data_IF_344934347637
#
_entry.id   IF_344934347637
#
_cell.length_a   1.000
_cell.length_b   1.000
_cell.length_c   1.000
_cell.angle_alpha   90.00
_cell.angle_beta   90.00
_cell.angle_gamma   90.00
#
_symmetry.space_group_name_H-M   'P 1'
#
loop_
_entity.id
_entity.type
_entity.pdbx_description
1 polymer ?
#
# COMPACT_ATOMS: atom_id res chain seq x y z
N UNK A 1 13.46 -22.43 -31.21
CA UNK A 1 12.93 -21.41 -30.34
C UNK A 1 11.75 -21.12 -29.93
N UNK A 2 12.04 -20.79 -28.52
CA UNK A 2 10.27 -20.74 -27.90
C UNK A 2 9.24 -19.81 -28.45
N UNK A 3 8.00 -20.29 -28.60
CA UNK A 3 7.22 -19.24 -29.21
C UNK A 3 7.11 -18.11 -28.17
N UNK A 4 7.01 -17.42 -28.44
CA UNK A 4 6.60 -15.62 -28.05
C UNK A 4 5.60 -15.88 -27.85
N UNK A 5 5.26 -15.46 -26.00
CA UNK A 5 3.45 -15.47 -25.68
C UNK A 5 2.94 -14.17 -25.85
N UNK A 6 1.78 -14.75 -26.18
CA UNK A 6 1.20 -13.17 -26.61
C UNK A 6 -0.11 -12.20 -25.68
N UNK A 7 -0.04 -11.71 -24.98
CA UNK A 7 -1.20 -10.95 -24.12
C UNK A 7 -1.85 -10.09 -24.98
N UNK A 8 -3.47 -10.50 -24.76
CA UNK A 8 -4.04 -9.45 -25.94
C UNK A 8 -5.11 -8.54 -24.74
N UNK A 9 -5.24 -7.03 -24.65
CA UNK A 9 -6.25 -6.45 -24.34
C UNK A 9 -7.40 -5.74 -25.43
N UNK A 10 -7.98 -4.74 -24.75
CA UNK A 10 -9.21 -4.15 -25.69
C UNK A 10 -8.08 -2.80 -26.39
N UNK A 11 -8.30 -2.39 -28.04
CA UNK A 11 -8.20 -1.12 -28.25
C UNK A 11 -8.98 -0.08 -28.09
N UNK A 12 -8.57 0.97 -28.45
CA UNK A 12 -8.63 2.37 -28.16
C UNK A 12 -8.87 3.25 -26.78
N UNK A 13 -9.53 3.59 -25.84
CA UNK A 13 -9.77 4.21 -24.76
C UNK A 13 -9.46 3.51 -23.81
N UNK A 14 -8.27 3.53 -22.89
CA UNK A 14 -7.57 2.51 -21.77
C UNK A 14 -8.22 3.10 -20.70
N UNK A 15 -7.98 1.81 -19.43
CA UNK A 15 -8.06 2.40 -18.38
C UNK A 15 -6.84 1.90 -17.35
N UNK A 16 -6.94 2.15 -16.02
CA UNK A 16 -6.28 1.31 -14.90
C UNK A 16 -6.18 0.32 -15.14
N UNK A 17 -7.14 -0.13 -14.93
CA UNK A 17 -7.61 -1.77 -14.78
C UNK A 17 -6.63 -2.96 -15.78
N UNK A 18 -7.02 -2.41 -16.75
CA UNK A 18 -6.14 -3.58 -17.87
C UNK A 18 -4.65 -2.69 -18.62
N UNK A 19 -4.45 -1.88 -17.88
CA UNK A 19 -3.33 -1.00 -17.76
C UNK A 19 -1.82 -1.92 -16.80
N UNK A 20 -2.97 -2.32 -15.55
CA UNK A 20 -2.27 -2.95 -14.45
C UNK A 20 -1.79 -4.75 -14.75
N UNK A 21 -3.31 -5.37 -15.35
CA UNK A 21 -3.68 -6.21 -15.57
C UNK A 21 -2.03 -6.91 -16.40
N UNK A 22 -1.58 -5.95 -17.47
CA UNK A 22 -1.12 -6.24 -18.49
C UNK A 22 0.33 -6.47 -17.74
N UNK A 23 0.72 -5.73 -16.79
CA UNK A 23 1.67 -5.09 -16.07
C UNK A 23 2.69 -5.96 -15.30
N UNK A 24 1.04 -6.84 -14.42
CA UNK A 24 1.20 -7.39 -13.05
C UNK A 24 1.87 -8.91 -14.20
N UNK A 25 1.18 -9.30 -15.21
CA UNK A 25 1.43 -10.63 -16.37
C UNK A 25 2.92 -10.18 -16.54
N UNK A 26 3.43 -9.58 -17.36
CA UNK A 26 5.09 -9.09 -17.70
C UNK A 26 6.15 -9.02 -16.19
N UNK A 27 5.80 -9.18 -14.90
CA UNK A 27 6.29 -9.40 -13.77
C UNK A 27 6.86 -10.68 -13.97
N UNK A 28 5.60 -11.65 -14.48
CA UNK A 28 6.09 -13.36 -14.55
C UNK A 28 6.96 -13.78 -15.54
N UNK A 29 8.31 -14.60 -15.32
CA UNK A 29 9.16 -15.00 -15.88
C UNK A 29 8.85 -14.88 -17.79
N UNK A 30 7.52 -15.86 -18.03
CA UNK A 30 7.39 -16.70 -19.29
C UNK A 30 6.44 -15.18 -19.79
N UNK A 31 5.81 -14.23 -19.61
CA UNK A 31 5.09 -13.41 -19.82
C UNK A 31 6.23 -12.26 -19.95
N UNK A 32 7.12 -12.04 -19.61
CA UNK A 32 8.16 -10.74 -19.56
C UNK A 32 8.19 -10.19 -20.79
N UNK A 33 8.54 -10.72 -22.00
CA UNK A 33 8.76 -10.83 -23.31
C UNK A 33 7.48 -10.87 -23.81
N UNK A 34 6.41 -11.02 -23.58
CA UNK A 34 5.32 -11.30 -24.43
C UNK A 34 4.77 -10.10 -25.24
N UNK A 35 4.28 -10.25 -26.73
CA UNK A 35 3.78 -9.36 -27.43
C UNK A 35 2.59 -8.77 -26.90
N UNK A 36 2.16 -7.74 -26.61
CA UNK A 36 1.04 -7.19 -26.72
C UNK A 36 0.27 -6.76 -27.82
N UNK A 37 -0.95 -7.08 -27.87
CA UNK A 37 -2.18 -7.06 -28.99
C UNK A 37 -3.24 -6.05 -28.23
N UNK A 38 -3.65 -5.09 -28.99
CA UNK A 38 -4.63 -3.90 -28.37
C UNK A 38 -5.64 -4.17 -29.76
N UNK A 39 -6.60 -5.18 -29.66
CA UNK A 39 -7.38 -5.80 -30.32
C UNK A 39 -8.80 -6.11 -29.79
N UNK A 40 -9.88 -5.74 -30.70
CA UNK A 40 -11.65 -6.03 -30.69
C UNK A 40 -11.76 -7.36 -31.04
N UNK A 41 -10.79 -7.47 -32.10
CA UNK A 41 -11.16 -8.79 -33.35
C UNK A 41 -10.99 -9.95 -32.26
N UNK A 42 -11.80 -11.10 -32.37
CA UNK A 42 -11.67 -12.67 -32.03
C UNK A 42 -10.69 -13.24 -32.11
N UNK A 43 -10.10 -13.16 -33.50
CA UNK A 43 -9.16 -13.86 -34.21
C UNK A 43 -8.09 -13.53 -33.24
N UNK A 44 -7.82 -12.33 -33.05
CA UNK A 44 -6.42 -11.83 -32.04
C UNK A 44 -6.74 -12.51 -30.13
N UNK A 45 -7.64 -12.41 -29.90
CA UNK A 45 -8.19 -13.20 -28.82
C UNK A 45 -7.67 -14.90 -28.93
N UNK A 46 -8.23 -15.40 -29.86
CA UNK A 46 -8.14 -16.96 -30.21
C UNK A 46 -6.39 -17.00 -30.44
N UNK A 47 -6.15 -15.96 -30.97
CA UNK A 47 -4.69 -16.48 -31.38
C UNK A 47 -3.57 -16.28 -29.64
N UNK A 48 -4.00 -15.38 -29.17
CA UNK A 48 -3.50 -14.73 -27.93
C UNK A 48 -3.19 -16.15 -26.56
N UNK A 49 -2.48 -16.07 -25.80
CA UNK A 49 -1.77 -16.98 -24.70
C UNK A 49 -2.95 -16.35 -23.22
N UNK A 50 -2.98 -15.05 -23.33
CA UNK A 50 -3.74 -14.87 -22.23
C UNK A 50 -4.73 -13.34 -22.96
N UNK A 51 -5.90 -13.28 -22.31
CA UNK A 51 -7.11 -12.30 -22.29
C UNK A 51 -7.36 -11.87 -21.64
N UNK A 52 -7.04 -10.33 -21.17
CA UNK A 52 -7.69 -9.29 -20.56
C UNK A 52 -8.88 -8.06 -21.13
N UNK A 53 -9.77 -7.98 -20.27
CA UNK A 53 -10.71 -6.93 -20.28
C UNK A 53 -11.38 -6.96 -21.53
N UNK A 54 -11.34 -7.41 -22.74
CA UNK A 54 -11.77 -7.63 -23.72
C UNK A 54 -12.54 -8.47 -24.42
N UNK A 55 -12.72 -9.39 -24.15
CA UNK A 55 -13.57 -10.91 -24.46
C UNK A 55 -15.49 -11.24 -23.99
N UNK A 56 -15.35 -10.21 -22.84
CA UNK A 56 -16.81 -10.66 -22.31
C UNK A 56 -16.76 -12.47 -21.70
N UNK A 57 -15.51 -12.93 -21.02
CA UNK A 57 -15.15 -14.65 -21.14
C UNK A 57 -14.53 -14.56 -19.76
N UNK A 58 -14.67 -15.35 -18.89
CA UNK A 58 -13.51 -15.42 -17.70
C UNK A 58 -13.95 -17.51 -17.78
N UNK A 59 -12.40 -17.56 -17.54
CA UNK A 59 -12.48 -18.88 -17.15
C UNK A 59 -11.24 -19.54 -16.17
N UNK A 60 -10.61 -18.09 -15.56
CA UNK A 60 -9.53 -18.61 -14.87
C UNK A 60 -8.30 -18.95 -15.66
N UNK A 61 -8.04 -19.63 -16.83
CA UNK A 61 -7.23 -19.95 -17.63
C UNK A 61 -6.39 -19.00 -18.55
N UNK A 62 -7.17 -18.87 -19.53
CA UNK A 62 -6.73 -17.99 -20.67
C UNK A 62 -8.14 -16.43 -20.42
N UNK A 63 -9.11 -16.02 -20.12
CA UNK A 63 -9.74 -15.45 -20.32
C UNK A 63 -10.25 -14.55 -18.91
N UNK A 64 -9.92 -13.51 -18.69
CA UNK A 64 -9.84 -12.85 -17.74
C UNK A 64 -10.16 -11.03 -17.65
N UNK A 65 -11.85 -11.35 -17.35
CA UNK A 65 -12.81 -10.12 -18.28
C UNK A 65 -14.00 -10.44 -17.27
N UNK A 66 -14.66 -9.42 -16.77
CA UNK A 66 -15.85 -8.75 -15.53
C UNK A 66 -16.98 -8.47 -16.56
N UNK A 67 -17.48 -8.44 -17.56
CA UNK A 67 -18.23 -7.35 -18.22
C UNK A 67 -19.29 -8.32 -18.73
N UNK A 68 -18.99 -9.82 -17.98
CA UNK A 68 -20.86 -10.83 -17.90
C UNK A 68 -21.59 -10.45 -17.30
N UNK A 69 -22.64 -10.25 -18.06
CA UNK A 69 -23.99 -9.87 -16.70
C UNK A 69 -24.35 -10.42 -15.70
N UNK A 70 -24.01 -11.48 -14.86
CA UNK A 70 -23.77 -12.41 -13.89
C UNK A 70 -22.57 -12.39 -13.26
N UNK A 71 -21.99 -11.85 -13.92
CA UNK A 71 -20.35 -11.69 -12.96
C UNK A 71 -20.34 -11.12 -11.54
N UNK A 72 -20.11 -11.77 -10.67
CA UNK A 72 -20.13 -11.35 -9.29
C UNK A 72 -18.89 -12.05 -8.68
N UNK A 73 -17.97 -12.31 -9.29
CA UNK A 73 -16.59 -12.80 -8.16
C UNK A 73 -16.06 -11.94 -7.61
N UNK A 74 -15.73 -12.05 -6.19
CA UNK A 74 -15.32 -11.25 -5.68
C UNK A 74 -13.76 -12.12 -5.11
N UNK A 75 -12.74 -11.27 -4.38
CA UNK A 75 -11.28 -11.74 -4.16
C UNK A 75 -11.27 -12.83 -3.11
N UNK A 76 -11.98 -13.27 -2.25
CA UNK A 76 -12.32 -13.64 -0.97
C UNK A 76 -13.68 -13.22 -0.37
N UNK A 77 -13.80 -14.41 0.47
CA UNK A 77 -15.46 -14.11 1.40
C UNK A 77 -15.49 -12.94 2.29
N UNK A 78 -14.02 -12.39 2.48
CA UNK A 78 -13.91 -11.33 3.37
C UNK A 78 -14.51 -9.83 2.57
N UNK A 79 -14.00 -10.00 0.88
CA UNK A 79 -14.39 -8.95 0.38
C UNK A 79 -16.05 -8.62 -0.06
N UNK A 80 -16.23 -7.41 -0.60
CA UNK A 80 -17.75 -7.48 -1.48
C UNK A 80 -17.28 -6.98 -2.74
N UNK A 81 -16.34 -6.41 -2.71
CA UNK A 81 -15.35 -5.92 -4.46
C UNK A 81 -15.87 -6.57 -5.10
N UNK A 82 -16.18 -5.96 -6.07
CA UNK A 82 -16.47 -7.08 -7.82
C UNK A 82 -15.24 -6.87 -7.90
N UNK A 83 -14.37 -7.60 -8.84
CA UNK A 83 -13.00 -8.31 -9.09
C UNK A 83 -13.05 -7.11 -10.75
N UNK A 84 -12.19 -6.74 -11.16
CA UNK A 84 -12.22 -5.98 -12.57
C UNK A 84 -11.09 -7.02 -13.14
N UNK A 85 -10.74 -6.43 -14.03
CA UNK A 85 -9.57 -7.56 -14.99
C UNK A 85 -8.45 -7.85 -14.05
N UNK A 86 -7.92 -6.97 -13.97
CA UNK A 86 -6.70 -6.74 -12.65
C UNK A 86 -6.57 -7.58 -11.60
N UNK A 87 -8.04 -7.28 -10.74
CA UNK A 87 -8.67 -8.31 -9.79
C UNK A 87 -8.54 -9.47 -9.99
N UNK A 88 -8.75 -10.23 -11.21
CA UNK A 88 -8.95 -11.55 -12.00
C UNK A 88 -7.08 -11.89 -11.74
N UNK A 89 -6.64 -10.68 -12.56
CA UNK A 89 -4.99 -11.45 -12.97
C UNK A 89 -4.61 -11.79 -11.27
N UNK A 90 -4.77 -10.89 -10.86
CA UNK A 90 -4.24 -10.46 -9.61
C UNK A 90 -4.45 -11.53 -8.56
N UNK A 91 -5.65 -12.33 -9.15
CA UNK A 91 -6.46 -13.68 -7.60
C UNK A 91 -5.80 -14.79 -8.42
N UNK A 92 -5.59 -14.74 -9.41
CA UNK A 92 -5.10 -15.61 -10.29
C UNK A 92 -3.04 -15.88 -10.33
N UNK A 93 -2.80 -14.83 -10.71
CA UNK A 93 -1.07 -15.03 -10.61
C UNK A 93 -1.04 -14.17 -9.59
N UNK A 94 -1.27 -13.67 -8.54
CA UNK A 94 -1.06 -12.77 -7.50
C UNK A 94 -0.10 -13.48 -6.68
N UNK A 95 -0.21 -14.77 -6.12
CA UNK A 95 1.16 -15.19 -5.46
C UNK A 95 2.52 -15.75 -5.95
N UNK A 96 2.42 -15.56 -7.27
CA UNK A 96 3.22 -16.28 -8.69
C UNK A 96 3.84 -14.60 -8.55
N UNK A 97 3.60 -13.91 -8.27
CA UNK A 97 3.81 -12.33 -8.81
C UNK A 97 5.01 -12.05 -7.49
N UNK A 98 4.19 -12.49 -6.50
CA UNK A 98 4.70 -12.17 -5.09
C UNK A 98 5.89 -12.74 -5.09
N UNK A 99 5.93 -14.17 -5.23
CA UNK A 99 7.16 -15.14 -4.97
C UNK A 99 8.13 -14.51 -6.08
N UNK A 100 8.01 -14.75 -7.22
CA UNK A 100 8.48 -14.16 -7.86
C UNK A 100 9.57 -13.01 -8.02
N UNK A 101 9.00 -11.89 -7.69
CA UNK A 101 9.48 -10.23 -7.06
C UNK A 101 10.22 -10.31 -6.26
N UNK A 102 9.65 -11.09 -4.81
CA UNK A 102 10.39 -11.17 -3.71
C UNK A 102 11.13 -12.31 -3.24
N UNK A 103 11.61 -13.16 -4.04
CA UNK A 103 12.14 -14.34 -4.28
C UNK A 103 11.65 -15.57 -2.76
N UNK A 104 10.15 -15.55 -2.35
CA UNK A 104 9.75 -16.05 -1.82
C UNK A 104 9.81 -17.49 -2.36
N UNK A 105 9.97 -18.80 -1.54
CA UNK A 105 10.11 -19.89 -1.64
C UNK A 105 8.24 -20.51 -0.77
N UNK A 106 7.27 -21.04 -1.68
CA UNK A 106 5.80 -21.59 -0.91
C UNK A 106 6.48 -22.64 -0.43
N UNK A 107 7.04 -23.75 -0.65
CA UNK A 107 7.69 -24.81 -0.02
C UNK A 107 7.90 -24.48 0.63
N UNK A 108 9.09 -23.34 1.73
CA UNK A 108 9.22 -23.14 3.08
C UNK A 108 7.58 -22.52 3.81
N UNK A 109 7.92 -23.38 4.47
CA UNK A 109 6.31 -23.19 5.82
C UNK A 109 6.15 -21.58 6.47
N UNK A 110 7.62 -21.20 6.56
CA UNK A 110 7.73 -19.60 7.09
C UNK A 110 7.47 -18.55 6.17
N UNK A 111 7.84 -18.80 4.58
CA UNK A 111 7.86 -18.28 3.60
C UNK A 111 6.25 -17.71 2.91
N UNK A 112 5.96 -19.10 2.97
CA UNK A 112 4.33 -19.32 2.94
C UNK A 112 3.60 -18.80 3.95
N UNK A 113 3.39 -18.51 4.94
CA UNK A 113 3.46 -17.58 5.56
C UNK A 113 3.08 -16.35 5.53
N UNK A 114 4.62 -15.53 4.82
CA UNK A 114 4.55 -14.36 4.75
C UNK A 114 4.43 -13.93 3.36
N UNK A 115 4.19 -14.83 2.50
CA UNK A 115 3.54 -14.91 1.44
C UNK A 115 1.79 -14.95 1.52
N UNK A 116 0.98 -15.86 2.18
CA UNK A 116 0.02 -15.40 2.27
C UNK A 116 -0.72 -14.35 2.84
N UNK A 117 0.39 -13.18 3.67
CA UNK A 117 0.04 -12.10 4.49
C UNK A 117 -0.07 -11.37 3.13
N UNK A 118 1.03 -11.13 2.72
CA UNK A 118 1.40 -10.30 1.38
C UNK A 118 0.02 -10.36 0.61
N UNK A 119 -0.33 -11.87 -0.16
CA UNK A 119 -1.41 -11.66 -0.68
C UNK A 119 -2.21 -11.05 -0.49
N UNK A 120 -3.03 -11.48 0.45
CA UNK A 120 -4.66 -10.71 1.15
C UNK A 120 -4.14 -8.67 1.19
N UNK A 121 -2.62 -8.86 1.76
CA UNK A 121 -2.75 -7.69 2.06
C UNK A 121 -2.44 -6.42 1.06
N UNK A 122 -1.83 -6.73 -0.41
CA UNK A 122 -1.72 -6.38 -1.25
C UNK A 122 -3.05 -5.96 -2.13
N UNK A 123 -3.54 -7.11 -1.79
CA UNK A 123 -5.11 -6.81 -2.57
C UNK A 123 -5.98 -5.56 -1.84
N UNK A 124 -5.76 -6.11 -0.27
CA UNK A 124 -6.98 -4.73 0.09
C UNK A 124 -6.54 -3.35 0.16
N UNK A 125 -4.75 -3.18 0.54
CA UNK A 125 -4.33 -2.04 -0.14
C UNK A 125 -3.35 -1.45 -1.24
N UNK A 126 -4.33 -2.11 -2.14
CA UNK A 126 -3.69 -1.38 -3.43
C UNK A 126 -4.93 -2.33 -5.07
N UNK A 127 -5.15 -3.52 -5.14
CA UNK A 127 -5.71 -3.77 -5.97
C UNK A 127 -7.19 -3.43 -5.49
N UNK A 128 -8.06 -3.76 -4.68
CA UNK A 128 -9.36 -3.75 -4.31
C UNK A 128 -9.73 -1.92 -5.13
N UNK A 129 -9.15 -1.20 -4.83
CA UNK A 129 -9.00 0.39 -4.72
C UNK A 129 -9.29 0.49 -6.67
N UNK A 130 -8.16 -0.36 -7.02
CA UNK A 130 -8.70 -0.44 -9.03
C UNK A 130 -9.87 -1.48 -9.17
N UNK A 131 -9.96 -2.32 -8.38
CA UNK A 131 -11.37 -3.28 -8.45
C UNK A 131 -12.70 -2.44 -8.83
N UNK A 132 -12.16 -1.35 -7.59
CA UNK A 132 -13.88 -0.24 -7.04
C UNK A 132 -13.95 0.42 -7.92
N UNK A 133 -12.77 1.36 -8.49
CA UNK A 133 -12.51 2.12 -9.62
C UNK A 133 -13.57 1.77 -11.20
N UNK A 134 -12.92 0.60 -11.31
CA UNK A 134 -13.24 0.25 -12.39
C UNK A 134 -14.71 -0.17 -12.64
N UNK A 135 -15.08 -0.96 -11.81
CA UNK A 135 -16.81 -1.27 -11.33
C UNK A 135 -17.41 0.06 -10.58
N UNK A 136 -17.58 1.02 -10.61
CA UNK A 136 -17.74 2.25 -10.41
C UNK A 136 -18.36 1.99 -9.00
N UNK A 137 -17.42 1.43 -7.85
CA UNK A 137 -18.11 1.32 -6.61
C UNK A 137 -17.45 2.50 -6.10
N UNK A 138 -18.05 3.07 -4.96
CA UNK A 138 -17.87 4.18 -3.88
C UNK A 138 -17.04 3.64 -2.64
N UNK A 139 -16.01 4.46 -2.23
CA UNK A 139 -15.92 4.03 -1.66
C UNK A 139 -16.39 3.76 0.42
N UNK A 140 -17.43 5.05 0.17
CA UNK A 140 -18.47 5.26 0.92
C UNK A 140 -19.87 4.74 0.63
N UNK A 141 -20.71 3.75 1.57
CA UNK A 141 -21.83 3.56 1.25
C UNK A 141 -22.90 4.58 0.37
N UNK A 142 -22.40 5.94 1.63
CA UNK A 142 -23.74 6.75 1.74
C UNK A 142 -23.34 8.34 0.83
N UNK A 143 -22.40 8.17 -0.21
CA UNK A 143 -21.49 8.93 -1.08
C UNK A 143 -22.32 10.14 -1.16
N UNK A 144 -23.58 10.20 -1.54
CA UNK A 144 -24.66 11.25 -2.16
C UNK A 144 -25.06 12.14 -0.79
N UNK A 145 -25.02 11.46 0.72
CA UNK A 145 -25.35 11.96 1.47
C UNK A 145 -23.57 12.98 2.30
N UNK A 146 -22.40 12.73 1.13
CA UNK A 146 -20.92 13.55 1.81
C UNK A 146 -20.57 14.33 0.98
N UNK A 147 -20.58 15.72 2.10
CA UNK A 147 -19.77 16.72 1.25
C UNK A 147 -18.44 16.64 0.77
N UNK A 148 -17.96 16.53 -0.13
CA UNK A 148 -16.61 16.53 -0.38
C UNK A 148 -15.99 17.86 -0.27
N UNK A 149 -14.74 18.10 0.52
CA UNK A 149 -14.20 19.38 0.98
C UNK A 149 -13.70 19.61 0.01
N UNK A 150 -12.91 18.81 -1.18
CA UNK A 150 -12.05 19.01 -1.76
C UNK A 150 -12.32 17.74 -3.46
N UNK A 151 -11.46 18.42 -5.16
CA UNK A 151 -11.72 17.65 -6.11
C UNK A 151 -10.70 16.41 -5.76
N UNK A 152 -10.22 15.20 -5.96
CA UNK A 152 -8.98 14.42 -6.16
C UNK A 152 -9.04 13.83 -7.74
N UNK A 153 -9.98 14.01 -8.16
CA UNK A 153 -10.57 12.90 -9.19
C UNK A 153 -9.07 12.66 -10.32
N UNK A 154 -8.57 14.11 -10.54
CA UNK A 154 -7.39 14.15 -11.49
C UNK A 154 -5.79 13.71 -10.85
N UNK A 155 -6.09 13.73 -8.89
CA UNK A 155 -4.52 13.37 -8.16
C UNK A 155 -4.45 11.87 -8.06
N UNK A 156 -5.70 11.03 -8.57
CA UNK A 156 -5.85 9.76 -8.40
C UNK A 156 -5.64 8.80 -9.49
N UNK A 157 -4.30 7.82 -9.06
CA UNK A 157 -3.57 7.42 -10.60
C UNK A 157 -4.52 6.95 -11.65
N UNK A 158 -5.69 6.48 -11.43
CA UNK A 158 -6.98 6.50 -12.30
C UNK A 158 -7.00 7.51 -13.14
N UNK A 159 -7.33 8.69 -12.77
CA UNK A 159 -7.45 10.10 -12.80
C UNK A 159 -6.38 10.16 -13.97
N UNK A 160 -5.31 10.20 -13.16
CA UNK A 160 -3.88 10.38 -14.38
C UNK A 160 -3.63 9.37 -15.59
N UNK A 161 -4.54 8.12 -15.14
CA UNK A 161 -4.08 7.25 -16.39
C UNK A 161 -5.28 7.84 -17.42
N UNK A 162 -6.49 7.79 -17.21
CA UNK A 162 -7.59 8.65 -18.18
C UNK A 162 -6.78 10.09 -19.03
N UNK A 163 -6.54 10.62 -17.95
CA UNK A 163 -5.34 11.99 -18.92
C UNK A 163 -4.24 11.71 -19.98
N UNK A 164 -4.04 10.40 -20.26
CA UNK A 164 -2.79 10.38 -20.69
C UNK A 164 -3.95 9.68 -22.44
N UNK A 165 -4.77 9.35 -21.92
CA UNK A 165 -5.52 8.94 -23.38
C UNK A 165 -5.57 9.66 -24.09
N UNK A 166 -5.33 9.70 -25.77
CA UNK A 166 -5.55 11.08 -26.72
C UNK A 166 -6.47 11.61 -26.81
N UNK A 167 -5.94 13.19 -26.72
CA UNK A 167 -7.55 14.20 -26.95
C UNK A 167 -8.55 13.69 -28.01
N UNK A 168 -9.89 13.58 -27.92
CA UNK A 168 -11.10 13.62 -28.66
C UNK A 168 -10.58 14.87 -30.12
N UNK A 169 -10.18 15.82 -30.14
CA UNK A 169 -9.84 16.65 -30.90
C UNK A 169 -8.46 16.39 -31.96
N UNK A 170 -7.67 15.16 -31.26
CA UNK A 170 -6.53 15.04 -32.20
C UNK A 170 -6.44 13.79 -32.96
N UNK A 171 -6.25 13.73 -34.19
CA UNK A 171 -5.95 12.52 -35.35
C UNK A 171 -5.58 11.36 -34.89
N UNK A 172 -5.34 11.22 -33.78
CA UNK A 172 -4.80 9.49 -32.89
C UNK A 172 -4.49 8.46 -33.79
N UNK A 173 -4.03 7.91 -33.97
CA UNK A 173 -4.12 6.56 -34.38
C UNK A 173 -4.25 5.66 -33.29
N UNK A 174 -4.56 4.51 -33.70
CA UNK A 174 -4.35 3.07 -32.99
C UNK A 174 -2.91 2.86 -32.04
N UNK A 175 -2.01 3.07 -33.12
CA UNK A 175 -0.08 3.38 -32.95
C UNK A 175 0.12 4.22 -31.86
N UNK A 176 -1.02 5.66 -31.61
CA UNK A 176 -0.70 6.38 -30.92
C UNK A 176 -1.15 6.03 -29.47
N UNK A 177 -2.44 5.23 -29.53
CA UNK A 177 -3.45 5.02 -28.17
C UNK A 177 -2.20 3.73 -27.38
N UNK A 178 -1.45 3.11 -28.52
CA UNK A 178 -1.13 1.77 -28.32
C UNK A 178 0.40 2.51 -27.44
N UNK A 179 1.22 3.65 -27.87
CA UNK A 179 2.27 4.24 -27.47
C UNK A 179 1.57 4.84 -25.78
N UNK A 180 0.26 5.66 -25.91
CA UNK A 180 0.20 6.15 -24.19
C UNK A 180 -0.38 4.80 -23.11
N UNK A 181 -0.96 3.90 -23.86
CA UNK A 181 -0.93 2.71 -22.98
C UNK A 181 -0.11 2.15 -22.45
N UNK A 182 1.07 2.01 -22.84
CA UNK A 182 2.64 0.92 -22.29
C UNK A 182 3.16 2.67 -21.31
N UNK A 183 2.77 3.54 -21.59
CA UNK A 183 2.97 4.36 -20.95
C UNK A 183 1.78 4.70 -19.70
N UNK A 184 0.71 4.61 -19.47
CA UNK A 184 -0.33 4.05 -18.73
C UNK A 184 0.13 3.29 -17.33
N UNK A 185 0.50 1.99 -18.30
CA UNK A 185 0.41 0.25 -17.80
C UNK A 185 2.11 0.72 -17.01
N UNK A 186 3.09 1.26 -17.48
CA UNK A 186 4.30 1.28 -16.67
C UNK A 186 3.68 2.30 -14.98
N UNK A 187 2.88 3.45 -15.53
CA UNK A 187 3.04 4.28 -14.57
C UNK A 187 2.28 3.57 -13.40
N UNK A 188 0.75 2.64 -13.37
CA UNK A 188 0.70 2.27 -12.05
C UNK A 188 0.76 0.83 -11.48
N UNK A 189 2.18 0.32 -13.19
CA UNK A 189 2.65 -1.15 -12.95
C UNK A 189 3.70 -0.48 -11.74
N UNK A 190 4.93 0.11 -12.25
CA UNK A 190 5.82 1.49 -11.64
C UNK A 190 5.42 1.31 -9.95
N UNK A 191 3.87 2.02 -9.82
CA UNK A 191 3.68 2.24 -8.25
C UNK A 191 3.17 1.05 -7.74
N UNK A 192 2.67 -0.28 -8.45
CA UNK A 192 2.51 -1.59 -7.63
C UNK A 192 3.85 -2.19 -7.46
N UNK A 193 5.10 -2.39 -8.28
CA UNK A 193 5.76 -2.52 -7.97
C UNK A 193 6.73 -2.32 -7.10
N UNK A 194 6.66 -1.45 -7.05
CA UNK A 194 7.28 -0.47 -5.37
C UNK A 194 6.85 -0.77 -4.38
N UNK A 195 5.13 -0.71 -4.11
CA UNK A 195 4.52 -0.70 -3.06
C UNK A 195 4.99 -2.73 -2.86
N UNK A 196 4.58 -3.30 -3.77
CA UNK A 196 5.58 -5.05 -3.42
C UNK A 196 6.45 -5.37 -3.17
N UNK A 197 7.30 -4.26 -3.39
CA UNK A 197 9.06 -4.57 -3.34
C UNK A 197 8.88 -4.02 -1.93
N UNK A 198 8.61 -2.98 -1.13
CA UNK A 198 8.97 -2.32 0.31
C UNK A 198 7.92 -3.17 0.67
N UNK A 199 6.65 -3.75 0.34
CA UNK A 199 6.12 -4.47 1.63
C UNK A 199 6.87 -5.68 1.82
N UNK A 200 7.54 -6.75 1.01
CA UNK A 200 8.03 -7.81 1.17
C UNK A 200 9.52 -7.24 1.63
N UNK A 201 10.39 -6.06 1.29
CA UNK A 201 11.95 -6.28 1.58
C UNK A 201 11.76 -5.16 2.65
N UNK A 202 10.70 -4.37 3.44
CA UNK A 202 11.18 -3.43 4.36
C UNK A 202 9.74 -3.70 5.96
N UNK A 203 8.45 -3.71 5.04
CA UNK A 203 7.85 -3.56 6.02
C UNK A 203 7.40 -4.85 6.72
N UNK A 204 7.70 -5.56 5.86
CA UNK A 204 7.73 -7.36 6.99
C UNK A 204 9.18 -7.53 7.64
N UNK A 205 9.94 -7.20 7.52
CA UNK A 205 11.64 -7.03 8.45
C UNK A 205 11.08 -6.25 9.71
N UNK A 206 10.30 -5.24 9.87
CA UNK A 206 10.07 -4.24 10.61
C UNK A 206 9.26 -4.66 11.61
N UNK A 207 8.35 -6.13 11.27
CA UNK A 207 7.62 -6.49 12.60
C UNK A 207 8.59 -7.12 13.38
N UNK A 208 9.86 -7.64 13.40
CA UNK A 208 10.75 -8.44 14.71
C UNK A 208 11.19 -7.45 15.38
N UNK A 209 11.65 -6.82 15.10
CA UNK A 209 11.74 -5.18 15.59
C UNK A 209 10.65 -4.59 16.61
N UNK A 210 9.53 -4.72 16.16
CA UNK A 210 8.67 -4.63 16.92
C UNK A 210 8.32 -5.22 18.16
N UNK A 211 8.65 -6.12 17.56
CA UNK A 211 8.20 -7.79 18.65
C UNK A 211 9.37 -7.54 19.73
N UNK A 212 10.46 -7.56 19.18
CA UNK A 212 11.29 -7.36 20.44
C UNK A 212 11.45 -5.86 21.68
N UNK A 213 11.45 -4.87 20.94
CA UNK A 213 10.63 -3.63 21.74
C UNK A 213 9.60 -3.86 22.67
N UNK A 214 8.32 -4.18 22.13
CA UNK A 214 7.74 -4.79 22.81
C UNK A 214 7.73 -5.72 24.04
N UNK A 215 8.81 -6.72 24.09
CA UNK A 215 9.42 -7.55 25.21
C UNK A 215 10.05 -6.82 26.27
N UNK A 216 10.85 -6.08 25.46
CA UNK A 216 11.81 -5.00 26.58
C UNK A 216 11.03 -3.87 27.08
N UNK A 217 10.01 -3.74 26.75
CA UNK A 217 9.02 -2.26 27.19
C UNK A 217 9.71 -1.94 28.67
N UNK A 218 9.03 -2.93 29.90
CA UNK A 218 9.83 -2.90 30.62
C UNK A 218 10.90 -2.20 31.38
N UNK A 219 12.13 -2.52 30.56
CA UNK A 219 13.66 -2.44 30.67
C UNK A 219 13.51 -0.77 30.98
N UNK A 220 12.47 -0.72 29.19
CA UNK A 220 12.77 1.09 29.18
C UNK A 220 11.96 1.70 30.17
N UNK A 221 11.02 1.78 30.63
CA UNK A 221 10.20 2.47 31.67
C UNK A 221 9.51 1.21 32.38
N UNK A 222 9.35 1.17 33.76
CA UNK A 222 8.60 0.01 34.58
C UNK A 222 6.81 0.25 34.20
N UNK A 223 6.27 1.46 33.93
CA UNK A 223 5.04 1.52 32.98
C UNK A 223 4.94 0.57 31.96
N UNK A 224 5.88 0.12 30.91
CA UNK A 224 6.06 -0.42 29.96
C UNK A 224 4.96 0.08 28.43
N UNK A 225 4.85 1.72 28.75
CA UNK A 225 4.05 2.56 27.52
C UNK A 225 4.99 2.60 27.14
N UNK A 226 6.38 2.77 26.78
CA UNK A 226 7.42 2.97 26.20
C UNK A 226 7.86 2.51 25.49
N UNK A 227 8.03 2.03 24.09
CA UNK A 227 8.80 1.37 22.95
C UNK A 227 10.30 2.12 22.61
N UNK A 228 10.88 1.56 22.35
CA UNK A 228 12.42 2.24 21.98
C UNK A 228 12.56 1.23 20.49
N UNK A 229 12.78 2.06 19.78
CA UNK A 229 13.18 1.24 18.45
C UNK A 229 14.61 1.59 18.30
N UNK A 230 15.05 0.62 17.57
CA UNK A 230 16.91 1.46 17.15
C UNK A 230 17.12 1.86 15.90
N UNK A 231 16.16 1.92 15.03
CA UNK A 231 16.10 2.77 14.36
C UNK A 231 14.74 3.31 13.57
N UNK A 232 14.46 4.43 12.71
CA UNK A 232 12.99 4.16 12.41
C UNK A 232 12.67 3.30 11.56
N UNK A 233 11.90 2.94 12.09
CA UNK A 233 10.37 1.75 11.11
C UNK A 233 9.00 1.89 10.83
N UNK A 234 8.77 1.11 9.88
CA UNK A 234 7.07 0.99 9.75
C UNK A 234 6.47 0.29 11.02
N UNK A 235 6.58 1.17 12.04
CA UNK A 235 6.49 0.26 13.19
C UNK A 235 4.57 0.52 13.36
N UNK A 236 3.71 1.35 12.73
CA UNK A 236 2.91 1.85 13.62
C UNK A 236 1.65 0.22 13.17
N UNK A 237 1.71 -0.03 12.14
CA UNK A 237 0.96 -1.26 11.78
C UNK A 237 1.14 -2.33 13.38
N UNK A 238 2.47 -2.91 12.49
CA UNK A 238 3.36 -4.23 13.37
C UNK A 238 2.90 -3.68 14.91
N UNK A 239 2.64 -2.67 15.46
CA UNK A 239 2.25 -2.35 17.10
C UNK A 239 0.85 -2.73 17.21
N UNK A 240 -0.22 -2.50 16.73
CA UNK A 240 -1.29 -2.87 16.64
C UNK A 240 -1.61 -4.14 16.44
N UNK A 241 -1.19 -4.81 15.79
CA UNK A 241 -0.66 -6.43 15.36
C UNK A 241 -0.67 -7.16 16.81
N UNK A 242 1.01 -6.52 17.25
CA UNK A 242 1.78 -6.88 18.26
C UNK A 242 0.80 -6.99 19.90
N UNK A 243 0.47 -5.73 19.51
CA UNK A 243 -0.46 -5.42 21.20
C UNK A 243 -2.02 -6.41 21.24
N UNK A 244 -2.28 -6.58 19.93
CA UNK A 244 -3.57 -7.30 19.54
C UNK A 244 -3.44 -8.63 19.81
N UNK A 245 -1.87 -9.59 19.76
CA UNK A 245 -1.69 -10.54 19.52
C UNK A 245 -1.09 -11.16 21.47
N UNK A 246 -1.13 -9.81 21.87
CA UNK A 246 -0.20 -10.16 23.42
C UNK A 246 -1.74 -9.56 24.20
N UNK A 247 -2.61 -9.32 23.86
CA UNK A 247 -3.85 -8.86 24.40
C UNK A 247 -3.78 -7.40 25.53
N UNK A 248 -2.97 -6.58 24.80
CA UNK A 248 -2.49 -5.44 25.27
C UNK A 248 -2.90 -4.50 24.16
N UNK A 249 -4.02 -4.26 23.95
CA UNK A 249 -4.70 -3.40 23.33
C UNK A 249 -4.76 -1.83 23.82
N UNK A 250 -3.82 -0.55 23.26
CA UNK A 250 -3.90 0.54 23.41
C UNK A 250 -2.83 0.65 25.15
N UNK A 251 -1.84 0.08 25.26
CA UNK A 251 -1.26 0.17 26.27
C UNK A 251 0.04 1.00 25.81
N UNK A 252 0.99 0.52 24.72
CA UNK A 252 2.06 1.92 24.32
C UNK A 252 1.46 2.95 23.62
N UNK A 253 1.84 4.23 24.58
CA UNK A 253 1.61 5.53 24.33
C UNK A 253 2.59 6.00 23.79
N UNK A 254 3.68 5.84 23.42
CA UNK A 254 4.98 6.56 23.00
C UNK A 254 6.05 5.64 22.29
N UNK A 255 6.17 5.50 21.32
CA UNK A 255 7.52 5.16 20.16
C UNK A 255 8.90 6.46 20.26
N UNK A 256 10.43 5.22 20.81
CA UNK A 256 11.39 6.45 20.49
C UNK A 256 11.82 5.78 19.69
N UNK A 257 12.42 6.70 18.34
CA UNK A 257 13.52 6.45 17.90
C UNK A 257 14.73 7.19 17.76
N UNK A 258 15.89 6.81 16.85
CA UNK A 258 16.32 7.97 16.20
C UNK A 258 16.06 8.04 14.93
N UNK A 259 16.64 9.80 14.63
CA UNK A 259 15.99 10.23 13.15
C UNK A 259 17.55 9.81 12.04
N UNK A 260 17.32 9.90 11.11
CA UNK A 260 18.81 10.10 9.97
C UNK A 260 19.68 11.30 10.12
N UNK A 261 19.88 12.17 11.35
CA UNK A 261 20.64 13.60 11.75
C UNK A 261 21.29 12.53 13.36
N UNK A 262 20.65 11.22 13.60
CA UNK A 262 21.05 11.41 14.69
C UNK A 262 20.28 11.66 16.25
N UNK A 263 19.18 12.74 15.70
CA UNK A 263 18.35 13.53 16.90
C UNK A 263 17.51 12.15 17.28
N UNK A 264 16.76 12.20 18.60
CA UNK A 264 15.81 11.05 18.60
C UNK A 264 14.54 12.10 18.47
N UNK A 265 13.35 11.22 18.53
CA UNK A 265 11.92 11.26 17.81
C UNK A 265 11.56 10.42 18.71
N UNK A 266 10.10 11.61 19.40
CA UNK A 266 9.50 10.82 20.43
C UNK A 266 8.31 11.04 19.92
N UNK A 267 7.32 9.77 19.05
CA UNK A 267 6.32 9.63 18.34
C UNK A 267 4.93 9.21 19.42
N UNK A 268 3.70 9.72 19.31
CA UNK A 268 2.53 9.47 19.96
C UNK A 268 1.91 8.50 19.37
N UNK A 269 1.41 7.54 20.05
CA UNK A 269 1.05 6.25 19.07
C UNK A 269 -0.60 6.85 18.81
N UNK A 270 -0.68 6.64 17.78
CA UNK A 270 -2.47 6.72 17.02
C UNK A 270 -3.20 6.08 17.51
N UNK A 271 -4.65 6.27 17.74
CA UNK A 271 -5.93 5.73 18.33
C UNK A 271 -5.83 4.18 17.23
N UNK A 272 -5.33 4.53 15.79
CA UNK A 272 -5.48 3.43 15.17
C UNK A 272 -4.25 3.54 13.85
N UNK A 273 -3.85 2.19 13.35
CA UNK A 273 -3.23 2.48 12.22
C UNK A 273 -2.87 3.66 11.04
N UNK A 274 -4.28 4.44 10.90
CA UNK A 274 -4.64 5.25 9.50
C UNK A 274 -5.20 6.35 10.52
N UNK A 275 -5.31 6.19 11.62
CA UNK A 275 -5.86 7.51 12.39
C UNK A 275 -4.62 8.66 12.40
N UNK A 276 -5.36 10.21 12.60
CA UNK A 276 -4.47 11.47 13.01
C UNK A 276 -4.23 11.49 14.04
N UNK A 277 -5.27 10.93 15.27
CA UNK A 277 -5.47 11.24 16.44
C UNK A 277 -4.99 10.08 17.56
N UNK A 278 -3.76 11.02 18.50
CA UNK A 278 -3.00 10.01 18.94
C UNK A 278 -3.90 9.73 20.68
N UNK A 279 -3.68 8.31 20.70
CA UNK A 279 -4.14 7.88 22.39
C UNK A 279 -3.79 9.03 23.55
N UNK A 280 -2.23 9.67 23.63
CA UNK A 280 -2.04 10.32 24.73
C UNK A 280 -1.16 11.20 24.14
N UNK A 281 -1.74 12.90 23.24
CA UNK A 281 -0.96 13.66 23.28
C UNK A 281 0.26 13.79 23.62
N UNK A 282 1.58 14.62 23.37
CA UNK A 282 2.46 15.28 24.07
C UNK A 282 1.79 16.76 25.04
N UNK A 283 2.36 16.56 25.93
CA UNK A 283 1.76 17.91 27.26
C UNK A 283 1.32 19.14 26.35
N UNK A 284 -0.03 19.57 26.45
CA UNK A 284 0.18 21.09 26.20
C UNK A 284 0.70 22.21 26.25
N UNK A 285 1.18 22.50 27.38
CA UNK A 285 2.65 23.42 27.21
C UNK A 285 3.69 23.37 26.54
N UNK A 286 4.14 22.18 25.95
CA UNK A 286 5.34 22.20 25.10
C UNK A 286 5.41 21.91 23.45
N UNK A 287 3.86 22.17 23.11
CA UNK A 287 3.14 21.80 21.84
C UNK A 287 3.59 23.19 20.99
N UNK A 288 4.68 23.08 20.00
CA UNK A 288 4.82 24.35 19.27
C UNK A 288 6.11 24.87 19.47
N UNK A 289 6.26 24.70 20.85
CA UNK A 289 8.15 25.34 21.11
C UNK A 289 8.89 24.71 20.56
N UNK A 290 9.98 25.40 20.59
CA UNK A 290 10.94 24.40 20.08
C UNK A 290 12.53 24.99 20.89
N UNK A 291 13.35 24.26 20.58
CA UNK A 291 15.08 24.45 21.27
C UNK A 291 15.06 25.47 22.10
N UNK A 292 15.50 26.33 22.67
CA UNK A 292 16.04 26.65 24.22
C UNK A 292 14.27 27.08 24.83
N UNK A 293 13.66 27.34 24.34
CA UNK A 293 12.20 27.66 24.77
C UNK A 293 11.64 26.53 25.14
N UNK A 294 11.33 25.22 24.44
CA UNK A 294 11.12 24.08 25.26
C UNK A 294 12.47 23.48 25.85
N UNK A 295 13.30 23.32 25.97
CA UNK A 295 14.28 22.98 26.93
C UNK A 295 13.86 23.98 27.93
N UNK A 296 14.15 24.63 28.05
CA UNK A 296 13.67 25.83 29.53
C UNK A 296 11.98 25.18 30.05
N UNK A 297 10.93 24.91 29.39
CA UNK A 297 9.50 24.38 29.83
C UNK A 297 9.57 22.86 29.79
N UNK A 298 10.33 22.26 29.74
CA UNK A 298 10.31 21.13 30.08
C UNK A 298 12.04 20.32 31.10
N UNK A 299 12.73 21.45 31.29
CA UNK A 299 14.02 21.45 32.23
C UNK A 299 14.65 20.18 31.97
N UNK A 300 14.63 19.95 30.10
CA UNK A 300 15.56 19.21 29.33
C UNK A 300 16.42 19.77 28.61
N UNK A 301 17.89 19.60 28.87
CA UNK A 301 18.81 19.94 27.71
C UNK A 301 18.79 19.22 26.20
N UNK A 302 19.11 20.09 25.32
CA UNK A 302 18.60 19.31 24.16
C UNK A 302 17.62 19.17 23.31
N UNK A 303 16.80 19.39 24.10
CA UNK A 303 15.17 19.63 22.93
C UNK A 303 15.52 19.96 21.23
N UNK A 304 14.70 19.54 20.77
CA UNK A 304 14.75 20.18 19.38
C UNK A 304 13.31 20.78 18.77
N UNK A 305 12.14 20.16 19.29
CA UNK A 305 10.54 21.03 18.91
C UNK A 305 9.62 20.06 19.30
N UNK A 306 8.57 20.09 19.78
CA UNK A 306 7.15 19.51 19.82
C UNK A 306 6.55 20.16 18.64
N UNK A 307 5.60 19.41 18.02
CA UNK A 307 5.02 19.44 16.61
C UNK A 307 3.52 20.44 17.70
N UNK A 308 2.62 21.24 17.16
CA UNK A 308 1.28 22.07 17.21
C UNK A 308 0.74 20.80 17.79
N UNK A 309 0.23 19.66 16.99
CA UNK A 309 -0.73 18.97 17.25
C UNK A 309 -0.32 17.96 18.21
N UNK A 310 1.30 17.50 18.63
CA UNK A 310 1.12 17.26 20.11
C UNK A 310 1.65 15.38 19.86
N UNK A 311 1.65 15.34 18.17
CA UNK A 311 1.46 13.48 17.92
C UNK A 311 3.36 13.36 17.74
N UNK A 312 4.05 14.47 17.63
CA UNK A 312 5.80 14.39 17.52
C UNK A 312 6.27 15.16 18.02
N UNK A 313 7.55 14.58 18.63
CA UNK A 313 8.48 16.13 19.21
C UNK A 313 9.93 15.24 18.90
N UNK A 314 10.91 15.84 19.32
CA UNK A 314 12.43 15.73 19.26
C UNK A 314 13.39 16.04 19.54
N UNK A 315 14.61 15.75 20.27
CA UNK A 315 15.66 16.28 21.26
C UNK A 315 17.18 15.27 20.43
N UNK A 316 18.06 16.01 20.89
CA UNK A 316 19.41 15.26 20.36
C UNK A 316 19.81 14.54 21.31
N UNK A 317 18.98 13.58 21.73
CA UNK A 317 19.64 12.41 22.64
C UNK A 317 18.71 11.89 22.94
N UNK A 318 19.16 10.00 23.44
CA UNK A 318 18.46 9.19 23.70
C UNK A 318 17.64 9.47 25.05
N UNK A 319 18.60 9.59 25.75
CA UNK A 319 18.00 9.93 27.52
C UNK A 319 16.91 10.93 27.29
N UNK A 320 17.12 12.27 26.81
CA UNK A 320 16.17 13.74 26.35
C UNK A 320 15.16 13.21 25.84
N UNK A 321 14.71 12.24 24.88
CA UNK A 321 13.72 11.28 24.58
C UNK A 321 12.97 11.12 25.41
N UNK A 322 13.96 9.86 26.01
CA UNK A 322 13.17 8.70 26.99
C UNK A 322 12.42 10.06 28.79
N UNK A 323 13.25 10.84 28.39
CA UNK A 323 12.67 11.84 29.77
C UNK A 323 11.35 12.25 29.62
N UNK A 324 10.74 13.23 28.09
CA UNK A 324 9.95 13.86 27.48
C UNK A 324 8.99 12.70 27.63
N UNK A 325 9.00 11.62 26.88
CA UNK A 325 8.08 10.29 27.32
C UNK A 325 7.85 10.00 28.52
N UNK A 326 8.72 9.85 29.64
CA UNK A 326 8.14 9.53 30.94
C UNK A 326 7.75 11.09 31.95
N UNK A 327 8.11 12.28 31.32
CA UNK A 327 7.24 13.24 31.84
C UNK A 327 5.52 13.59 31.33
N UNK A 328 5.59 13.15 30.07
CA UNK A 328 3.92 12.87 28.94
C UNK A 328 3.68 12.07 29.62
N UNK A 329 4.09 10.65 30.32
CA UNK A 329 3.07 9.80 31.02
C UNK A 329 2.14 10.76 32.27
N UNK A 330 2.63 11.34 32.75
CA UNK A 330 1.99 11.74 33.82
C UNK A 330 1.21 12.80 33.70
#
# INVERSE_FOLDING_TARGET
MSKVLQICTHSGSFHADEALAVYMLRLLPRFRYAKLVRSRNQLDWEASDVVVDVSGKYDAVKYFDHHQREFSTTFNEKYKTKLSSAGLVYKHFGREIISTVIALDETNAEEKVKLDYLYDKIYSDFIEAVDANDNGIDMYENKDSLTPRFKDKNFTIAGMISNLNPSWESDATDHDFDRQFEIASNLIGDAFFKYLTYMGNSFLKAKQYVIDAFKTRYEVDSSGKILLLPRFIPWKEHLFNVEEENNANGEILYVLFPDSNSNWRIAAVPLSSTSFDSRKKLPEPWRGLRDEELSKATGIDGCVFIHAAGFIGGTSSKDGALQLAKMALN
#
